data_IF_381059304615
#
_entry.id   IF_381059304615
#
_cell.length_a   1.000
_cell.length_b   1.000
_cell.length_c   1.000
_cell.angle_alpha   90.00
_cell.angle_beta   90.00
_cell.angle_gamma   90.00
#
_symmetry.space_group_name_H-M   'P 1'
#
loop_
_entity.id
_entity.type
_entity.pdbx_description
1 polymer ?
#
# COMPACT_ATOMS: atom_id res chain seq x y z
N UNK A 1 -2.12 -10.95 -4.68
CA UNK A 1 -3.14 -9.98 -4.35
C UNK A 1 -2.97 -8.81 -4.11
N UNK A 2 -2.34 -8.47 -3.46
CA UNK A 2 -1.44 -7.83 -2.49
C UNK A 2 -0.60 -7.27 -3.27
N UNK A 3 -0.26 -5.56 -3.38
CA UNK A 3 1.01 -5.22 -4.12
C UNK A 3 1.50 -3.73 -3.71
N UNK A 4 2.66 -3.44 -4.20
CA UNK A 4 3.18 -2.25 -4.47
C UNK A 4 3.82 -1.50 -5.26
N UNK A 5 4.43 -0.03 -5.24
CA UNK A 5 4.91 -0.01 -6.41
C UNK A 5 5.44 1.60 -5.62
N UNK A 6 6.93 1.76 -6.92
CA UNK A 6 7.34 2.93 -6.55
C UNK A 6 7.61 3.90 -7.39
N UNK A 7 6.93 5.04 -7.61
CA UNK A 7 6.73 6.16 -8.44
C UNK A 7 8.26 7.17 -8.21
N UNK A 8 8.68 7.84 -9.07
CA UNK A 8 9.64 8.88 -9.14
C UNK A 8 8.55 10.37 -8.88
N UNK A 9 8.58 10.72 -7.70
CA UNK A 9 7.91 12.33 -7.53
C UNK A 9 8.07 13.27 -8.42
N UNK A 10 9.15 13.24 -9.54
CA UNK A 10 9.37 14.78 -10.37
C UNK A 10 8.18 14.30 -11.50
N UNK A 11 8.38 13.22 -11.94
CA UNK A 11 7.01 12.74 -13.27
C UNK A 11 6.36 11.61 -13.00
N UNK A 12 6.21 10.99 -11.88
CA UNK A 12 5.24 9.63 -11.57
C UNK A 12 5.89 8.69 -12.31
N UNK A 13 6.87 8.58 -12.85
CA UNK A 13 7.44 7.79 -13.60
C UNK A 13 7.43 6.35 -12.90
N UNK A 14 7.02 5.06 -13.57
CA UNK A 14 7.36 3.80 -12.47
C UNK A 14 8.56 3.58 -12.69
N UNK A 15 9.27 2.83 -11.09
CA UNK A 15 10.67 2.60 -11.09
C UNK A 15 10.19 1.12 -10.92
N UNK A 16 9.77 0.92 -9.92
CA UNK A 16 9.08 -1.11 -9.53
C UNK A 16 7.84 -1.16 -9.24
N UNK A 17 7.39 -2.16 -9.82
CA UNK A 17 5.94 -2.67 -9.03
C UNK A 17 6.34 -4.04 -8.89
N UNK A 18 5.54 -4.82 -7.73
CA UNK A 18 5.27 -5.77 -7.27
C UNK A 18 4.39 -6.55 -6.38
N UNK A 19 3.91 -7.68 -6.83
CA UNK A 19 3.35 -8.25 -5.69
C UNK A 19 3.27 -9.22 -4.34
N UNK A 20 2.69 -9.52 -3.58
CA UNK A 20 3.02 -10.49 -2.55
C UNK A 20 3.48 -11.44 -2.44
N UNK A 21 4.27 -12.55 -2.41
CA UNK A 21 4.99 -13.84 -2.49
C UNK A 21 5.15 -14.41 -1.17
N UNK A 22 4.01 -14.53 -0.97
CA UNK A 22 3.68 -15.45 1.18
C UNK A 22 4.31 -16.53 0.95
N UNK A 23 4.09 -17.55 -0.04
CA UNK A 23 4.79 -18.75 -0.78
C UNK A 23 5.79 -19.00 -0.44
N UNK A 24 6.92 -17.93 -0.64
CA UNK A 24 8.30 -18.45 -0.61
C UNK A 24 8.56 -18.25 0.72
N UNK A 25 7.65 -16.99 1.13
CA UNK A 25 8.23 -16.77 2.34
C UNK A 25 7.14 -15.06 3.69
N UNK A 26 6.62 -15.69 4.27
CA UNK A 26 5.38 -15.49 4.77
C UNK A 26 5.59 -13.62 4.78
N UNK A 27 6.95 -13.29 5.46
CA UNK A 27 7.02 -11.99 5.20
C UNK A 27 7.21 -11.07 3.71
N UNK A 28 7.22 -11.70 2.85
CA UNK A 28 6.76 -11.16 1.73
C UNK A 28 5.48 -10.19 0.95
N UNK A 29 5.30 -9.95 1.91
CA UNK A 29 3.58 -9.35 1.31
C UNK A 29 4.15 -8.06 0.30
N UNK A 30 3.16 -7.48 -0.08
CA UNK A 30 3.50 -6.79 -1.60
C UNK A 30 4.35 -5.43 -1.73
N UNK A 31 4.10 -5.00 0.00
CA UNK A 31 5.43 -3.67 0.07
C UNK A 31 6.70 -4.68 0.67
N UNK A 32 6.62 -5.09 1.34
CA UNK A 32 8.00 -6.16 1.66
C UNK A 32 9.03 -6.94 0.71
N UNK A 33 8.09 -7.27 -0.41
CA UNK A 33 8.28 -7.81 -1.76
C UNK A 33 9.30 -6.82 -2.83
N UNK A 34 8.20 -5.90 -2.39
CA UNK A 34 8.78 -4.78 -3.23
C UNK A 34 9.80 -4.00 -2.93
N UNK A 35 9.99 -3.51 -1.64
CA UNK A 35 11.12 -2.98 -1.01
C UNK A 35 12.32 -4.06 -1.17
N UNK A 36 12.48 -5.18 -1.07
CA UNK A 36 13.44 -6.52 -1.04
C UNK A 36 13.79 -6.38 -2.56
N UNK A 37 13.12 -6.35 -3.82
CA UNK A 37 13.17 -6.61 -5.02
C UNK A 37 14.01 -4.80 -5.47
N UNK A 38 13.57 -3.99 -4.73
CA UNK A 38 14.35 -2.65 -4.83
C UNK A 38 15.28 -2.25 -4.51
N UNK A 39 15.70 -3.53 -3.40
CA UNK A 39 17.06 -3.27 -2.33
C UNK A 39 17.77 -4.25 -3.58
N UNK A 40 17.37 -4.91 -4.37
CA UNK A 40 18.00 -5.78 -5.42
C UNK A 40 18.57 -5.02 -6.34
N UNK A 41 17.99 -4.05 -6.87
CA UNK A 41 18.52 -3.47 -8.20
C UNK A 41 19.74 -2.63 -7.89
N UNK A 42 20.42 -2.75 -9.51
CA UNK A 42 21.42 -1.79 -9.48
C UNK A 42 21.55 -0.16 -8.49
N UNK A 43 22.25 -0.31 -7.56
CA UNK A 43 22.26 0.78 -6.73
C UNK A 43 22.49 2.48 -7.54
N UNK A 44 23.22 2.17 -8.80
CA UNK A 44 23.11 3.21 -9.66
C UNK A 44 21.63 3.62 -10.56
N UNK A 45 20.71 2.60 -10.39
CA UNK A 45 19.28 2.37 -11.52
C UNK A 45 18.09 3.07 -9.92
N UNK A 46 18.85 2.90 -9.09
CA UNK A 46 18.06 2.92 -7.49
C UNK A 46 17.43 4.56 -7.38
N UNK A 47 16.11 4.69 -7.06
CA UNK A 47 16.00 6.08 -7.15
C UNK A 47 16.08 6.69 -5.60
N UNK A 48 17.13 7.75 -4.79
CA UNK A 48 16.56 7.61 -3.33
C UNK A 48 15.43 8.02 -3.01
N UNK A 49 14.86 6.98 -1.42
CA UNK A 49 13.69 7.18 -1.21
C UNK A 49 12.49 8.26 -0.84
N UNK A 50 13.19 9.26 -0.84
CA UNK A 50 13.14 10.64 -0.08
C UNK A 50 12.72 11.22 -1.63
N UNK A 51 12.86 11.13 -2.97
CA UNK A 51 12.46 11.63 -4.22
C UNK A 51 11.69 10.15 -4.98
N UNK A 52 10.82 9.26 -3.94
CA UNK A 52 10.08 8.07 -4.31
C UNK A 52 8.52 8.78 -4.10
N UNK A 53 7.52 8.44 -4.68
CA UNK A 53 6.20 7.90 -4.06
C UNK A 53 6.19 6.70 -3.83
N UNK A 54 5.90 6.14 -1.88
CA UNK A 54 5.64 4.85 -2.05
C UNK A 54 4.04 4.40 -2.30
N UNK A 55 3.75 3.32 -3.30
CA UNK A 55 1.90 3.43 -3.64
C UNK A 55 1.61 1.77 -2.99
N UNK A 56 1.01 1.90 -1.83
CA UNK A 56 0.30 0.18 -1.67
C UNK A 56 -1.06 0.10 -2.24
N UNK A 57 -1.03 -1.00 -2.47
CA UNK A 57 -2.39 -1.24 -3.22
C UNK A 57 -3.60 -1.39 -1.95
N UNK A 58 -3.22 -1.87 -0.55
CA UNK A 58 -3.92 -1.85 0.42
C UNK A 58 -3.38 -1.23 1.63
N UNK A 59 -3.94 -0.62 2.59
CA UNK A 59 -3.24 -0.19 3.62
C UNK A 59 -2.43 -0.81 4.10
N UNK A 60 -1.11 -0.63 4.95
CA UNK A 60 0.05 -1.63 4.96
C UNK A 60 0.19 -1.79 6.00
N UNK A 61 0.16 -2.95 6.61
CA UNK A 61 -0.22 -3.35 8.22
C UNK A 61 0.94 -3.22 8.62
N UNK A 62 1.55 -3.60 10.13
CA UNK A 62 2.37 -3.00 11.26
C UNK A 62 3.52 -3.12 10.84
N UNK A 63 3.79 -4.79 10.41
CA UNK A 63 5.02 -4.90 9.15
C UNK A 63 5.62 -4.53 8.36
N UNK A 64 4.71 -3.82 7.40
CA UNK A 64 5.20 -3.21 6.55
C UNK A 64 5.54 -1.60 6.40
N UNK A 65 4.45 -1.07 7.52
CA UNK A 65 4.91 -0.24 8.05
C UNK A 65 5.87 -0.09 8.68
N UNK A 66 6.52 -0.42 9.66
CA UNK A 66 7.82 -0.84 10.11
C UNK A 66 9.11 -0.89 8.97
N UNK A 67 8.68 -1.53 8.00
CA UNK A 67 9.67 -1.90 6.47
C UNK A 67 9.62 -0.88 5.94
N UNK A 68 8.50 0.39 5.56
CA UNK A 68 8.68 1.77 5.05
C UNK A 68 9.45 2.50 5.62
N UNK A 69 8.98 2.32 7.24
CA UNK A 69 9.78 2.98 8.06
C UNK A 69 11.81 3.25 8.15
N UNK A 70 12.06 1.89 7.71
CA UNK A 70 13.65 2.15 7.93
C UNK A 70 13.97 1.50 6.60
N UNK A 71 13.31 1.74 5.48
CA UNK A 71 13.89 2.17 4.44
C UNK A 71 13.73 3.69 4.07
N UNK A 72 13.36 4.22 5.20
CA UNK A 72 13.53 6.01 4.87
C UNK A 72 12.37 6.74 3.77
N UNK A 73 11.46 6.34 3.55
CA UNK A 73 10.47 6.71 2.72
C UNK A 73 9.95 7.85 3.71
N UNK A 74 9.51 8.72 3.34
CA UNK A 74 8.93 10.26 4.03
C UNK A 74 7.57 10.25 3.66
N UNK A 75 6.70 9.53 3.12
CA UNK A 75 5.56 9.07 2.38
C UNK A 75 4.75 7.97 2.35
N UNK A 76 3.71 7.18 1.97
CA UNK A 76 3.43 6.79 1.14
C UNK A 76 1.41 6.94 0.92
N UNK A 77 1.21 6.28 0.26
CA UNK A 77 -0.33 6.17 -0.45
C UNK A 77 -0.69 5.35 -0.62
N UNK A 78 -2.15 4.47 -0.72
CA UNK A 78 -2.66 3.39 -0.57
C UNK A 78 -4.51 3.79 -0.69
N UNK A 79 -5.01 2.31 -1.78
CA UNK A 79 -6.16 3.03 -2.23
C UNK A 79 -7.49 2.14 -1.27
N UNK A 80 -7.18 0.99 -0.96
CA UNK A 80 -8.13 0.14 -0.24
C UNK A 80 -7.70 0.02 1.38
N UNK A 81 -8.51 0.67 2.38
CA UNK A 81 -8.31 0.91 3.69
C UNK A 81 -8.55 -0.27 4.55
N UNK A 82 -7.91 -0.17 5.65
CA UNK A 82 -8.69 -1.80 6.54
C UNK A 82 -9.95 -2.01 6.50
N UNK A 83 -10.49 -0.97 6.72
CA UNK A 83 -11.88 -1.01 6.71
C UNK A 83 -12.45 -1.23 5.62
N UNK A 84 -11.89 -0.99 4.44
CA UNK A 84 -12.83 -1.69 3.30
C UNK A 84 -12.17 -3.24 3.37
N UNK A 85 -10.57 -3.52 3.42
CA UNK A 85 -10.36 -4.61 3.19
C UNK A 85 -11.01 -6.06 4.68
N UNK A 86 -11.06 -5.67 5.72
CA UNK A 86 -11.54 -6.15 6.86
C UNK A 86 -12.59 -7.31 6.18
N UNK A 87 -14.25 -6.36 5.17
CA UNK A 87 -15.51 -7.43 4.46
C UNK A 87 -14.92 -8.21 3.31
N UNK A 88 -13.92 -7.80 2.96
CA UNK A 88 -13.73 -8.02 1.13
C UNK A 88 -12.69 -9.47 1.74
N UNK A 89 -11.87 -9.45 1.76
CA UNK A 89 -10.57 -9.92 1.77
C UNK A 89 -9.79 -11.23 2.86
N UNK A 90 -10.96 -11.48 4.03
CA UNK A 90 -10.92 -12.15 5.02
C UNK A 90 -9.46 -12.18 5.53
N UNK A 91 -9.08 -10.71 5.73
CA UNK A 91 -7.44 -10.79 6.53
C UNK A 91 -7.35 -10.24 8.16
N UNK A 92 -7.94 -11.37 8.79
CA UNK A 92 -8.57 -11.07 10.53
C UNK A 92 -6.94 -11.50 11.14
N UNK A 93 -5.69 -11.61 10.88
CA UNK A 93 -4.45 -11.85 11.01
C UNK A 93 -3.65 -10.53 11.35
N UNK A 94 -3.74 -9.93 10.50
CA UNK A 94 -2.92 -8.23 10.79
C UNK A 94 -3.36 -7.25 11.50
N UNK A 95 -5.12 -7.12 11.32
CA UNK A 95 -5.88 -6.19 12.28
C UNK A 95 -5.58 -7.40 13.70
N UNK A 96 -5.55 -8.37 14.27
CA UNK A 96 -5.39 -9.01 15.33
C UNK A 96 -3.81 -8.56 15.80
N UNK A 97 -2.88 -8.90 14.76
CA UNK A 97 -1.47 -8.60 15.43
C UNK A 97 -1.02 -7.00 15.86
N UNK A 98 -2.04 -6.11 14.97
CA UNK A 98 -2.12 -4.41 15.34
C UNK A 98 -2.33 -4.58 16.64
N UNK A 99 -3.48 -5.29 16.87
CA UNK A 99 -4.18 -4.96 18.25
C UNK A 99 -3.71 -5.71 19.21
N UNK A 100 -3.29 -7.19 19.37
CA UNK A 100 -2.91 -8.32 20.25
C UNK A 100 -0.75 -7.37 20.67
N UNK A 101 -0.07 -7.19 19.66
CA UNK A 101 1.51 -6.89 19.87
C UNK A 101 1.41 -5.58 19.71
N UNK A 102 0.81 -4.75 19.21
CA UNK A 102 1.12 -3.26 19.40
C UNK A 102 -0.27 -2.52 20.46
N UNK A 103 -1.27 -3.42 20.72
CA UNK A 103 -2.15 -2.13 21.43
C UNK A 103 -3.25 -1.90 21.07
N UNK A 104 -2.89 -1.49 19.59
CA UNK A 104 -3.45 -0.58 18.92
C UNK A 104 -4.75 -1.13 18.03
N UNK A 105 -5.97 -0.22 18.45
CA UNK A 105 -7.37 -0.98 17.40
C UNK A 105 -6.88 -0.61 15.78
N UNK A 106 -7.40 -1.32 14.84
CA UNK A 106 -7.60 -0.98 13.65
C UNK A 106 -7.79 0.48 13.47
N UNK A 107 -6.69 1.07 11.91
CA UNK A 107 -6.53 2.32 12.18
C UNK A 107 -5.71 3.12 13.15
N UNK A 108 -5.71 2.62 14.38
CA UNK A 108 -4.76 3.22 15.40
C UNK A 108 -3.28 3.55 15.11
N UNK A 109 -2.94 3.30 14.29
CA UNK A 109 -1.57 3.55 14.09
C UNK A 109 -1.71 5.68 13.65
N UNK A 110 -0.53 6.22 13.72
CA UNK A 110 -0.31 7.53 13.59
C UNK A 110 0.06 7.34 11.94
N UNK A 111 -0.85 8.20 11.52
CA UNK A 111 -0.90 8.61 9.68
C UNK A 111 -0.53 9.62 9.38
N UNK A 112 0.51 10.69 10.49
CA UNK A 112 1.49 11.18 10.56
C UNK A 112 2.67 11.82 11.47
N UNK A 113 3.71 11.43 11.06
CA UNK A 113 4.43 10.75 12.33
C UNK A 113 6.01 11.59 11.91
N UNK A 114 6.95 11.38 12.82
CA UNK A 114 8.54 12.34 12.82
C UNK A 114 8.76 11.24 11.38
N UNK A 115 8.52 10.26 10.86
CA UNK A 115 8.96 9.58 9.14
C UNK A 115 8.40 9.36 8.50
N UNK A 116 7.64 9.85 8.08
CA UNK A 116 6.19 9.64 6.92
C UNK A 116 5.08 10.25 7.41
N UNK A 117 4.49 11.01 6.29
CA UNK A 117 2.86 11.03 5.84
C UNK A 117 2.22 9.76 5.24
N UNK A 118 1.15 9.33 5.74
CA UNK A 118 0.77 8.52 4.84
C UNK A 118 -1.02 8.95 4.03
N UNK A 119 -1.33 8.58 3.02
CA UNK A 119 -2.33 9.39 2.21
C UNK A 119 -3.43 7.90 1.72
N UNK A 120 -4.62 8.15 2.20
CA UNK A 120 -5.87 7.81 1.49
C UNK A 120 -6.30 8.23 0.25
N UNK A 121 -5.73 7.45 -1.32
CA UNK A 121 -6.08 7.40 -2.11
C UNK A 121 -7.88 8.06 -2.32
N UNK A 122 -8.41 7.68 -1.81
CA UNK A 122 -9.90 7.74 -1.95
C UNK A 122 -10.46 9.00 -1.24
N UNK A 123 -9.73 9.59 -0.42
CA UNK A 123 -9.87 10.55 0.72
C UNK A 123 -9.46 11.55 0.16
N UNK A 124 -8.33 11.76 -1.24
CA UNK A 124 -7.91 12.57 -1.79
C UNK A 124 -8.65 12.64 -2.89
N UNK A 125 -9.17 11.56 -3.46
CA UNK A 125 -10.56 12.48 -4.46
C UNK A 125 -11.47 12.43 -3.71
N UNK A 126 -11.89 12.32 -3.03
CA UNK A 126 -13.32 12.77 -2.34
C UNK A 126 -13.16 14.61 -1.91
N UNK A 127 -12.00 15.21 -1.86
CA UNK A 127 -11.91 16.23 -1.59
C UNK A 127 -11.52 17.03 -3.67
N UNK A 128 -11.17 16.70 -4.64
CA UNK A 128 -11.40 17.22 -5.34
C UNK A 128 -12.83 18.16 -6.08
N UNK A 129 -12.89 18.92 -7.31
CA UNK A 129 -13.61 19.50 -7.74
C UNK A 129 -14.72 18.42 -8.31
N UNK A 130 -16.34 18.35 -8.65
CA UNK A 130 -17.03 17.37 -8.70
C UNK A 130 -16.24 16.84 -9.98
N UNK A 131 -16.14 17.30 -11.14
CA UNK A 131 -16.19 16.60 -12.30
C UNK A 131 -14.45 15.53 -12.45
N UNK A 132 -13.82 16.26 -11.62
CA UNK A 132 -12.35 15.48 -11.64
C UNK A 132 -12.83 14.39 -10.73
N UNK A 133 -13.42 14.67 -9.74
CA UNK A 133 -14.08 13.72 -8.76
C UNK A 133 -14.83 12.25 -8.92
N UNK A 134 -15.67 12.58 -9.64
CA UNK A 134 -16.50 11.73 -10.81
C UNK A 134 -15.51 10.56 -11.66
N UNK A 135 -14.63 11.30 -12.13
CA UNK A 135 -13.95 10.42 -13.17
C UNK A 135 -13.03 9.61 -12.87
N UNK A 136 -12.71 10.14 -11.60
CA UNK A 136 -11.60 9.57 -10.75
C UNK A 136 -12.28 7.65 -9.68
N UNK A 137 -13.39 8.47 -9.08
CA UNK A 137 -14.21 7.73 -8.26
C UNK A 137 -14.65 6.38 -9.58
N UNK A 138 -15.55 6.54 -10.79
CA UNK A 138 -15.43 5.66 -11.69
C UNK A 138 -14.24 4.92 -11.92
N UNK A 139 -13.05 5.43 -12.28
CA UNK A 139 -11.93 4.60 -12.58
C UNK A 139 -11.81 3.67 -11.28
N UNK A 140 -11.75 4.29 -10.14
CA UNK A 140 -11.84 3.34 -8.55
C UNK A 140 -12.29 2.20 -8.56
N UNK A 141 -13.69 2.60 -9.15
CA UNK A 141 -14.69 1.32 -9.29
C UNK A 141 -14.36 0.08 -10.21
N UNK A 142 -13.75 0.57 -11.40
CA UNK A 142 -12.92 -0.56 -12.25
C UNK A 142 -12.21 -1.10 -11.53
N UNK A 143 -11.14 -0.69 -10.90
CA UNK A 143 -10.34 -0.98 -10.18
C UNK A 143 -11.04 -2.06 -9.17
N UNK A 144 -11.54 -1.34 -8.33
CA UNK A 144 -12.30 -2.29 -7.31
C UNK A 144 -12.74 -3.80 -8.05
N UNK A 145 -14.15 -3.65 -8.95
CA UNK A 145 -14.48 -4.54 -9.07
C UNK A 145 -13.15 -5.68 -9.93
N UNK A 146 -12.48 -5.31 -10.38
CA UNK A 146 -11.34 -6.16 -10.62
C UNK A 146 -10.58 -6.83 -9.61
N UNK A 147 -10.14 -6.41 -8.64
CA UNK A 147 -9.97 -6.81 -7.72
C UNK A 147 -10.85 -7.56 -6.81
N UNK A 148 -11.99 -7.80 -6.63
CA UNK A 148 -13.04 -8.78 -6.31
C UNK A 148 -13.01 -10.02 -7.56
N UNK A 149 -12.76 -9.65 -8.48
CA UNK A 149 -12.70 -11.18 -9.39
C UNK A 149 -11.76 -11.74 -8.98
N UNK A 150 -10.61 -10.99 -8.53
CA UNK A 150 -9.16 -11.82 -8.50
C UNK A 150 -9.23 -12.10 -7.05
N UNK A 151 -9.83 -11.38 -6.27
CA UNK A 151 -10.27 -12.01 -4.58
C UNK A 151 -11.00 -13.44 -4.94
N UNK A 152 -12.30 -13.56 -5.28
CA UNK A 152 -12.65 -15.12 -5.74
C UNK A 152 -12.16 -15.84 -6.05
N UNK A 153 -10.88 -15.50 -6.87
CA UNK A 153 -10.51 -16.76 -7.75
C UNK A 153 -8.61 -17.12 -7.27
N UNK A 154 -8.63 -16.21 -5.97
CA UNK A 154 -7.97 -16.32 -5.30
C UNK A 154 -8.34 -17.38 -3.87
N UNK A 155 -9.57 -17.20 -3.50
CA UNK A 155 -10.42 -17.64 -2.33
C UNK A 155 -10.67 -18.81 -2.79
N UNK A 156 -11.10 -19.50 -3.75
CA UNK A 156 -11.47 -20.61 -4.53
C UNK A 156 -10.44 -21.73 -4.79
#
# INVERSE_FOLDING_TARGET
LFGAAILRKNDRSLVLAETNNEMENPLWHGEVHCLKRFYEMPKAERVDTKDALFIATHEPCSLCLSAITWTGFDNFYYLFSHEDSRDSFAIPHDLKILKEVFTLDPGGYNAENAYWKSFSIRRLVRALPEAERARLETRIGRISARYDELSDAYQA
#
